data_IF_134135393158
#
_entry.id   IF_134135393158
#
_cell.length_a   1.000
_cell.length_b   1.000
_cell.length_c   1.000
_cell.angle_alpha   90.00
_cell.angle_beta   90.00
_cell.angle_gamma   90.00
#
_symmetry.space_group_name_H-M   'P 1'
#
loop_
_entity.id
_entity.type
_entity.pdbx_description
1 polymer ?
#
# COMPACT_ATOMS: atom_id res chain seq x y z
N UNK A 1 -11.85 10.58 -1.38
CA UNK A 1 -11.87 9.39 -2.25
C UNK A 1 -10.75 8.61 -2.72
N UNK A 2 -10.55 7.60 -2.86
CA UNK A 2 -8.70 6.53 -2.64
C UNK A 2 -8.91 6.49 -4.20
N UNK A 3 -7.07 6.86 -4.62
CA UNK A 3 -6.96 7.21 -5.74
C UNK A 3 -6.77 5.25 -5.95
N UNK A 4 -7.26 4.75 -7.25
CA UNK A 4 -6.93 3.37 -7.41
C UNK A 4 -5.84 3.00 -8.25
N UNK A 5 -4.87 2.60 -7.81
CA UNK A 5 -3.43 1.92 -8.85
C UNK A 5 -3.73 0.88 -9.51
N UNK A 6 -3.69 0.62 -10.63
CA UNK A 6 -4.16 -0.24 -11.94
C UNK A 6 -2.70 -0.85 -11.57
N UNK A 7 -3.11 -2.60 -12.25
CA UNK A 7 -1.69 -3.01 -12.18
C UNK A 7 -0.42 -3.13 -12.99
N UNK A 8 -0.45 -2.02 -14.33
CA UNK A 8 0.19 -1.42 -14.64
C UNK A 8 0.88 -0.37 -14.31
N UNK A 9 0.66 0.11 -12.80
CA UNK A 9 1.40 1.15 -12.71
C UNK A 9 2.21 0.51 -11.33
N UNK A 10 1.92 -0.89 -10.99
CA UNK A 10 2.98 -1.69 -10.03
C UNK A 10 4.19 -1.82 -10.99
N UNK A 11 5.31 -1.33 -10.31
CA UNK A 11 6.63 -1.72 -10.29
C UNK A 11 7.10 -2.70 -9.34
N UNK A 12 8.40 -3.77 -10.23
CA UNK A 12 8.89 -4.48 -9.65
C UNK A 12 7.97 -5.91 -8.98
N UNK A 13 6.82 -6.17 -9.09
CA UNK A 13 5.85 -6.57 -8.59
C UNK A 13 6.70 -8.19 -8.25
N UNK A 14 6.79 -8.93 -7.06
CA UNK A 14 7.23 -10.47 -6.37
C UNK A 14 6.33 -10.68 -6.03
N UNK A 15 6.28 -12.12 -5.97
CA UNK A 15 5.33 -12.84 -5.22
C UNK A 15 6.32 -14.15 -4.88
N UNK A 16 5.70 -14.47 -3.62
CA UNK A 16 6.31 -15.52 -2.90
C UNK A 16 5.13 -16.38 -2.29
N UNK A 17 5.21 -17.58 -2.71
CA UNK A 17 4.22 -18.40 -1.74
C UNK A 17 4.85 -19.92 -0.73
N UNK A 18 4.17 -19.77 0.13
CA UNK A 18 5.04 -20.80 1.14
C UNK A 18 3.58 -21.67 1.76
N UNK A 19 4.95 -23.08 2.18
CA UNK A 19 3.63 -23.95 2.88
C UNK A 19 3.69 -23.45 4.52
N UNK A 20 2.70 -22.93 5.11
CA UNK A 20 3.18 -22.87 6.50
C UNK A 20 2.42 -23.78 7.53
N UNK A 21 2.88 -23.71 9.19
CA UNK A 21 1.53 -24.60 9.83
C UNK A 21 1.14 -23.11 10.26
N UNK A 22 0.11 -22.32 9.34
CA UNK A 22 -0.30 -20.96 10.12
C UNK A 22 -1.49 -21.72 11.50
N UNK A 23 -2.22 -20.50 12.47
CA UNK A 23 -2.95 -20.37 12.55
C UNK A 23 -4.39 -20.53 11.57
N UNK A 24 -5.59 -21.16 12.56
CA UNK A 24 -6.73 -20.96 11.79
C UNK A 24 -6.93 -22.08 10.40
N UNK A 25 -6.34 -22.72 10.20
CA UNK A 25 -5.94 -24.18 9.70
C UNK A 25 -5.34 -22.89 8.15
N UNK A 26 -4.53 -22.48 7.90
CA UNK A 26 -4.03 -21.70 6.99
C UNK A 26 -2.60 -22.44 7.11
N UNK A 27 -2.67 -23.68 5.30
CA UNK A 27 -1.77 -23.87 5.21
C UNK A 27 -0.76 -23.01 3.72
N UNK A 28 -1.39 -22.22 3.67
CA UNK A 28 -0.53 -21.29 2.44
C UNK A 28 -0.33 -19.69 3.38
N UNK A 29 0.99 -18.85 2.55
CA UNK A 29 1.06 -17.82 2.97
C UNK A 29 1.46 -17.55 1.71
N UNK A 30 1.18 -16.07 1.04
CA UNK A 30 1.48 -15.45 -0.10
C UNK A 30 2.33 -13.87 0.45
N UNK A 31 3.51 -14.30 0.14
CA UNK A 31 3.82 -12.67 0.29
C UNK A 31 4.28 -11.78 -0.59
N UNK A 32 3.53 -10.51 -0.88
CA UNK A 32 3.76 -9.86 -2.34
C UNK A 32 4.32 -8.80 -1.90
N UNK A 33 5.13 -8.15 -3.15
CA UNK A 33 5.70 -7.35 -2.86
C UNK A 33 6.10 -6.34 -4.38
N UNK A 34 5.87 -4.83 -4.00
CA UNK A 34 5.81 -4.02 -5.44
C UNK A 34 6.23 -3.33 -4.91
N UNK A 35 6.21 -2.03 -6.13
CA UNK A 35 6.16 -0.29 -5.73
C UNK A 35 5.24 0.18 -6.79
N UNK A 36 4.64 1.69 -6.68
CA UNK A 36 3.84 2.29 -7.61
C UNK A 36 4.68 3.99 -7.53
N UNK A 37 4.67 4.77 -8.67
CA UNK A 37 5.10 5.61 -9.03
C UNK A 37 3.77 6.84 -8.64
N UNK A 38 3.90 7.59 -7.54
CA UNK A 38 2.20 8.80 -7.71
C UNK A 38 3.24 9.58 -6.44
N UNK A 39 2.47 10.90 -7.20
CA UNK A 39 2.96 12.16 -6.84
C UNK A 39 1.86 12.91 -5.66
N UNK A 40 2.21 12.77 -4.68
CA UNK A 40 1.34 13.58 -3.50
C UNK A 40 2.62 14.99 -3.23
N UNK A 41 2.10 16.27 -3.44
CA UNK A 41 2.60 17.29 -3.61
C UNK A 41 1.62 17.87 -2.17
N UNK A 42 2.76 18.67 -1.77
CA UNK A 42 2.18 20.21 -0.90
C UNK A 42 3.63 21.23 -1.49
N UNK A 43 2.48 22.24 -1.76
CA UNK A 43 3.53 23.57 -2.07
C UNK A 43 2.66 24.87 -1.14
N UNK A 44 3.90 25.26 -0.85
CA UNK A 44 3.60 26.56 0.31
C UNK A 44 4.00 28.18 -0.30
N UNK A 45 3.16 28.97 -0.14
CA UNK A 45 3.73 30.18 -0.32
C UNK A 45 3.76 31.02 0.51
N UNK A 46 4.10 30.47 1.48
CA UNK A 46 4.13 31.35 3.09
C UNK A 46 3.08 31.15 4.06
N UNK A 47 2.40 30.10 4.03
CA UNK A 47 1.03 29.39 4.74
C UNK A 47 1.84 28.13 5.13
N UNK A 48 1.36 27.13 6.05
CA UNK A 48 1.71 25.89 6.14
C UNK A 48 0.49 25.57 5.31
N UNK A 49 0.87 23.96 4.41
CA UNK A 49 0.06 23.61 3.38
C UNK A 49 0.35 21.77 3.69
N UNK A 50 -0.61 21.11 3.56
CA UNK A 50 -0.91 19.81 3.97
C UNK A 50 -1.62 19.01 2.44
N UNK A 51 -0.97 18.07 2.25
CA UNK A 51 -1.50 17.30 1.24
C UNK A 51 -1.53 15.54 1.62
N UNK A 52 -2.77 15.14 1.31
CA UNK A 52 -3.03 13.85 1.84
C UNK A 52 -4.16 13.04 0.99
N UNK A 53 -2.90 11.95 0.74
CA UNK A 53 -3.71 11.05 -0.01
C UNK A 53 -4.42 9.81 0.41
N UNK A 54 -4.74 8.74 -0.03
CA UNK A 54 -5.15 7.47 -0.23
C UNK A 54 -5.13 6.57 -1.34
N UNK A 55 -4.53 5.47 -1.22
CA UNK A 55 -4.54 4.85 -2.35
C UNK A 55 -5.19 3.54 -2.12
N UNK A 56 -5.74 2.51 -3.00
CA UNK A 56 -6.22 0.99 -3.02
C UNK A 56 -5.52 0.88 -4.27
N UNK A 57 -4.86 -0.60 -4.02
CA UNK A 57 -4.24 -1.38 -4.97
C UNK A 57 -4.46 -2.96 -4.34
N UNK A 58 -5.16 -3.82 -5.91
CA UNK A 58 -5.59 -5.69 -6.00
C UNK A 58 -4.06 -5.74 -6.26
N UNK A 59 -3.72 -6.72 -4.81
CA UNK A 59 -2.63 -7.51 -4.98
C UNK A 59 -2.42 -9.04 -4.81
N UNK A 60 -2.19 -9.82 -5.27
CA UNK A 60 -2.32 -11.15 -4.94
C UNK A 60 -2.93 -11.84 -5.78
N UNK A 61 -3.06 -13.12 -5.79
CA UNK A 61 -3.85 -14.28 -6.52
C UNK A 61 -5.25 -14.25 -6.20
N UNK A 62 -6.47 -14.04 -6.94
CA UNK A 62 -8.10 -14.48 -6.63
C UNK A 62 -8.47 -15.21 -5.47
N UNK A 63 -8.76 -15.50 -4.33
CA UNK A 63 -9.39 -15.84 -3.54
C UNK A 63 -10.75 -16.44 -3.40
N UNK A 64 -11.34 -17.57 -2.91
CA UNK A 64 -12.89 -17.01 -2.82
C UNK A 64 -12.66 -16.95 -0.62
N UNK A 65 -14.26 -16.41 0.00
CA UNK A 65 -14.11 -16.19 1.15
C UNK A 65 -13.68 -17.41 2.01
N UNK A 66 -13.62 -18.27 1.77
CA UNK A 66 -13.48 -19.46 2.45
C UNK A 66 -12.18 -19.84 2.68
N UNK A 67 -10.98 -19.40 1.80
CA UNK A 67 -9.94 -19.90 1.48
C UNK A 67 -8.78 -18.39 2.37
N UNK A 68 -9.62 -17.08 2.52
CA UNK A 68 -9.17 -16.30 3.22
C UNK A 68 -8.77 -15.86 4.39
N UNK A 69 -7.99 -15.86 5.26
CA UNK A 69 -7.70 -16.44 6.46
C UNK A 69 -7.58 -14.75 6.88
N UNK A 70 -6.49 -14.07 6.80
CA UNK A 70 -6.04 -13.10 7.22
C UNK A 70 -4.88 -12.31 5.97
N UNK A 71 -4.80 -11.01 5.92
CA UNK A 71 -3.63 -10.16 5.18
C UNK A 71 -3.68 -9.21 6.25
N UNK A 72 -1.85 -8.74 6.37
CA UNK A 72 -1.55 -7.52 6.63
C UNK A 72 -0.85 -6.87 5.76
N UNK A 73 -0.43 -5.82 5.87
CA UNK A 73 0.89 -5.00 4.85
C UNK A 73 1.56 -4.28 6.10
N UNK A 74 2.39 -4.06 5.03
CA UNK A 74 3.17 -2.53 5.59
C UNK A 74 3.72 -1.58 4.00
N UNK A 75 3.66 -0.59 4.77
CA UNK A 75 4.63 0.32 3.33
C UNK A 75 5.42 1.22 3.60
N UNK A 76 6.30 1.96 2.82
CA UNK A 76 7.56 2.83 2.63
C UNK A 76 7.58 3.89 1.46
N UNK A 77 8.15 5.10 1.79
CA UNK A 77 7.83 6.11 0.72
C UNK A 77 9.57 5.36 0.61
N UNK A 78 9.07 5.11 -1.29
CA UNK A 78 10.61 4.64 -1.92
C UNK A 78 11.11 6.22 -2.56
N UNK A 79 10.60 7.14 -2.76
CA UNK A 79 11.10 7.99 -3.47
C UNK A 79 10.28 9.97 -2.32
N UNK A 80 11.20 10.22 -2.09
CA UNK A 80 10.84 11.91 -1.04
C UNK A 80 11.57 12.78 -1.56
N UNK A 81 11.12 14.29 -2.24
CA UNK A 81 11.71 15.27 -2.38
C UNK A 81 11.00 16.28 -1.79
N UNK A 82 12.37 17.43 -1.15
CA UNK A 82 12.31 18.46 -0.63
C UNK A 82 12.69 19.57 -1.56
N UNK A 83 12.00 20.35 -2.05
CA UNK A 83 12.66 21.74 -2.65
C UNK A 83 12.57 23.04 -2.46
N UNK A 84 13.47 23.31 -1.84
CA UNK A 84 13.77 25.14 -0.69
C UNK A 84 14.07 25.95 -1.49
N UNK A 85 12.74 26.99 -0.98
CA UNK A 85 13.60 28.37 -1.86
C UNK A 85 13.70 29.40 -0.59
N UNK A 86 12.89 29.34 0.63
CA UNK A 86 13.31 30.02 1.31
C UNK A 86 13.44 28.84 2.92
N UNK A 87 13.91 29.17 3.65
CA UNK A 87 14.31 27.82 5.04
C UNK A 87 12.59 28.27 5.39
N UNK A 88 12.43 26.35 5.24
CA UNK A 88 11.27 26.06 5.69
C UNK A 88 10.61 25.91 7.26
N UNK A 89 9.90 26.60 7.72
CA UNK A 89 9.15 26.30 9.46
C UNK A 89 9.48 25.20 9.66
N UNK A 90 8.60 24.90 9.00
CA UNK A 90 8.49 22.84 9.12
C UNK A 90 8.46 21.43 8.00
N UNK A 91 8.33 20.66 7.69
CA UNK A 91 8.03 19.66 6.68
C UNK A 91 7.86 18.53 7.56
N UNK A 92 7.11 17.92 6.91
CA UNK A 92 7.40 16.51 7.07
C UNK A 92 6.40 15.63 5.56
N UNK A 93 6.66 14.38 6.00
CA UNK A 93 6.43 13.35 5.02
C UNK A 93 5.63 12.23 6.13
N UNK A 94 4.45 11.71 6.14
CA UNK A 94 3.94 10.84 7.08
C UNK A 94 2.87 9.96 6.03
N UNK A 95 3.36 8.24 6.73
CA UNK A 95 2.24 6.98 6.32
C UNK A 95 1.44 7.36 8.11
N UNK A 96 0.58 7.75 7.15
CA UNK A 96 -0.82 7.36 8.76
C UNK A 96 -1.21 6.61 8.70
N UNK A 97 -1.74 5.47 7.43
CA UNK A 97 -2.07 4.13 7.82
C UNK A 97 -1.53 3.32 6.47
N UNK A 98 -1.68 1.89 6.84
CA UNK A 98 -1.83 0.89 6.10
C UNK A 98 -2.40 -0.37 6.54
N UNK A 99 -3.19 -0.57 5.64
CA UNK A 99 -3.99 -1.76 6.27
C UNK A 99 -4.43 -2.89 4.34
N UNK A 100 -4.65 -4.08 5.01
CA UNK A 100 -4.85 -5.47 4.24
C UNK A 100 -5.89 -6.05 4.01
N UNK A 101 -6.75 -6.12 3.41
CA UNK A 101 -7.76 -7.31 3.53
C UNK A 101 -8.52 -7.80 2.24
N UNK A 102 -9.36 -8.81 2.31
CA UNK A 102 -9.88 -9.25 1.18
C UNK A 102 -11.03 -8.46 0.44
N UNK A 103 -10.91 -8.35 -0.33
CA UNK A 103 -11.83 -7.55 -1.29
C UNK A 103 -12.72 -8.51 -2.33
N UNK A 104 -14.22 -8.20 -1.85
CA UNK A 104 -14.86 -9.82 -2.32
C UNK A 104 -15.21 -9.27 -3.54
N UNK A 105 -14.98 -8.22 -4.07
CA UNK A 105 -15.57 -7.87 -5.53
C UNK A 105 -14.79 -8.71 -6.12
N UNK A 106 -13.36 -8.04 -6.28
CA UNK A 106 -11.94 -8.49 -6.98
C UNK A 106 -11.51 -10.53 -6.58
N UNK A 107 -12.30 -10.37 -5.36
CA UNK A 107 -11.50 -11.68 -4.83
C UNK A 107 -9.69 -11.71 -4.29
N UNK A 108 -9.39 -10.22 -4.37
CA UNK A 108 -7.97 -10.28 -4.54
C UNK A 108 -7.57 -9.44 -2.70
N UNK A 109 -6.69 -9.60 -2.41
CA UNK A 109 -5.89 -8.64 -1.13
C UNK A 109 -6.23 -7.34 -1.68
N UNK A 110 -7.03 -6.44 -1.32
CA UNK A 110 -7.17 -4.62 -1.14
C UNK A 110 -5.89 -4.20 0.03
N UNK A 111 -5.12 -3.78 -0.60
CA UNK A 111 -3.95 -2.57 -0.10
C UNK A 111 -4.29 -1.62 0.02
N UNK A 112 -4.84 -0.49 1.10
CA UNK A 112 -4.65 0.71 1.55
C UNK A 112 -3.70 0.95 1.99
N UNK A 113 -3.44 2.21 1.44
CA UNK A 113 -2.38 2.81 2.03
C UNK A 113 -2.92 4.30 2.51
N UNK A 114 -2.02 5.25 3.50
CA UNK A 114 -2.88 6.65 3.74
C UNK A 114 -1.32 7.20 3.84
N UNK A 115 -1.51 8.30 3.08
CA UNK A 115 0.27 8.98 3.25
C UNK A 115 -0.04 10.59 3.29
N UNK A 116 0.17 11.13 3.87
CA UNK A 116 0.32 12.99 4.00
C UNK A 116 1.86 13.70 3.92
N UNK A 117 2.14 14.68 3.27
CA UNK A 117 3.16 15.44 2.99
C UNK A 117 2.58 17.40 3.66
N UNK A 118 4.04 17.38 4.23
CA UNK A 118 3.27 18.91 4.59
C UNK A 118 4.60 19.59 4.44
N UNK A 119 4.46 21.14 3.82
CA UNK A 119 5.64 21.90 4.16
C UNK A 119 4.78 23.45 4.65
N UNK A 120 5.84 24.13 5.47
CA UNK A 120 5.67 25.22 5.77
C UNK A 120 6.95 26.22 5.59
N UNK A 121 6.58 27.50 4.86
CA UNK A 121 7.43 28.53 4.99
C UNK A 121 6.79 28.95 3.41
N UNK A 122 8.23 30.02 2.82
CA UNK A 122 7.46 30.82 2.01
C UNK A 122 8.18 30.06 0.51
N UNK A 123 7.51 29.67 -0.46
CA UNK A 123 7.59 28.95 -1.75
C UNK A 123 8.60 27.79 -1.26
N UNK A 124 8.31 27.25 -0.84
CA UNK A 124 8.62 25.83 -0.73
C UNK A 124 7.91 24.65 -1.40
N UNK A 125 8.30 23.49 -1.55
CA UNK A 125 7.67 22.15 -1.98
C UNK A 125 8.06 20.83 -1.50
N UNK A 126 7.00 20.20 -1.05
CA UNK A 126 7.84 18.88 -0.41
C UNK A 126 6.96 17.70 -1.10
N UNK A 127 7.19 16.82 -1.72
CA UNK A 127 6.77 15.50 -2.12
C UNK A 127 6.53 14.03 -1.92
N UNK A 128 6.02 13.03 -2.08
CA UNK A 128 6.32 11.79 -2.11
C UNK A 128 6.13 11.57 -3.43
N UNK A 129 6.95 10.95 -4.04
CA UNK A 129 6.85 10.16 -5.57
C UNK A 129 7.04 8.73 -5.37
N UNK A 130 7.36 7.93 -4.97
CA UNK A 130 6.77 6.48 -4.81
C UNK A 130 6.05 5.87 -3.94
N UNK A 131 5.68 5.06 -3.91
CA UNK A 131 5.63 3.91 -2.43
C UNK A 131 5.74 2.47 -2.48
N UNK A 132 6.52 1.87 -1.77
CA UNK A 132 6.93 0.63 -2.16
C UNK A 132 5.99 -0.03 -0.61
N UNK A 133 5.92 -1.36 -0.93
CA UNK A 133 4.72 -2.23 -0.02
C UNK A 133 5.02 -3.56 0.41
N UNK A 134 4.46 -4.08 1.02
CA UNK A 134 4.94 -5.95 1.52
C UNK A 134 3.51 -6.03 2.02
N UNK A 135 3.07 -7.10 1.75
CA UNK A 135 1.92 -7.61 2.21
C UNK A 135 1.89 -8.97 2.18
N UNK A 136 1.50 -9.79 2.84
CA UNK A 136 1.28 -11.21 3.66
C UNK A 136 -0.25 -11.35 3.83
N UNK A 137 -0.70 -12.32 3.09
CA UNK A 137 -1.85 -13.13 3.06
C UNK A 137 -1.92 -14.34 3.49
N UNK A 138 -2.52 -14.53 3.98
CA UNK A 138 -2.66 -16.30 4.53
C UNK A 138 -3.76 -16.60 4.09
N UNK A 139 -3.71 -18.41 4.07
CA UNK A 139 -5.07 -18.66 3.02
C UNK A 139 -4.85 -20.33 3.27
N UNK A 140 -6.46 -20.68 3.56
CA UNK A 140 -6.39 -21.90 3.54
C UNK A 140 -6.22 -22.88 2.10
N UNK A 141 -6.41 -24.11 2.50
CA UNK A 141 -6.56 -24.86 1.14
C UNK A 141 -7.66 -24.94 0.45
N UNK A 142 -7.13 -24.70 -0.88
CA UNK A 142 -9.12 -24.90 -2.02
C UNK A 142 -9.56 -26.32 -1.51
N UNK A 143 -10.72 -26.43 -0.98
CA UNK A 143 -11.90 -27.40 -0.60
C UNK A 143 -11.86 -28.43 -1.64
N UNK A 144 -10.73 -29.31 -2.66
CA UNK A 144 -10.79 -30.48 -3.20
C UNK A 144 -12.20 -30.98 -2.59
N UNK A 145 -12.87 -31.11 -3.31
CA UNK A 145 -14.02 -32.57 -2.83
C UNK A 145 -13.77 -33.67 -3.40
N UNK A 146 -12.82 -34.19 -2.89
CA UNK A 146 -12.55 -35.51 -2.77
C UNK A 146 -14.34 -36.35 -2.47
N UNK A 147 -15.39 -36.37 -3.79
CA UNK A 147 -15.66 -37.50 -4.12
C UNK A 147 -15.46 -38.71 -3.74
N UNK A 148 -15.17 -39.71 -3.28
CA UNK A 148 -15.16 -41.01 -3.22
C UNK A 148 -16.20 -41.49 -3.00
#
# INVERSE_FOLDING_TARGET
MAVKILPNQIENIQQLEAVVAGPDDADRLFIIDGQFLYNVNAYSSGQAFVSKETFTVLVGPVFTRRQFVRANATASFTQTVLNINTLPQSTAWQMLGVDADWDDESGQVELRIEAQVNVFGSQNQASILGFGFHVTARMRPSVALHFM
#
